data_IF_140567190785
#
_entry.id   IF_140567190785
#
_cell.length_a   1.000
_cell.length_b   1.000
_cell.length_c   1.000
_cell.angle_alpha   90.00
_cell.angle_beta   90.00
_cell.angle_gamma   90.00
#
_symmetry.space_group_name_H-M   'P 1'
#
loop_
_entity.id
_entity.type
_entity.pdbx_description
1 polymer ?
#
# COMPACT_ATOMS: atom_id res chain seq x y z
N UNK A 1 30.48 -14.40 26.59
CA UNK A 1 28.98 -14.78 26.62
C UNK A 1 28.31 -13.51 26.34
N UNK A 2 28.77 -12.91 24.81
CA UNK A 2 27.86 -11.69 24.81
C UNK A 2 26.29 -11.83 24.50
N UNK A 3 25.57 -11.01 25.56
CA UNK A 3 24.39 -11.28 25.52
C UNK A 3 23.79 -10.72 24.11
N UNK A 4 22.79 -11.62 23.70
CA UNK A 4 21.97 -11.32 22.42
C UNK A 4 21.35 -10.81 22.57
N UNK A 5 21.39 -9.23 21.70
CA UNK A 5 20.33 -8.20 21.50
C UNK A 5 19.25 -8.47 21.47
N UNK A 6 18.08 -8.88 22.17
CA UNK A 6 16.64 -9.09 22.03
C UNK A 6 16.22 -8.01 21.54
N UNK A 7 15.89 -7.57 20.29
CA UNK A 7 15.25 -6.26 19.90
C UNK A 7 13.81 -6.51 19.63
N UNK A 8 12.97 -5.13 19.77
CA UNK A 8 11.79 -4.92 19.47
C UNK A 8 11.45 -4.09 18.63
N UNK A 9 10.59 -4.72 17.95
CA UNK A 9 10.30 -3.53 16.78
C UNK A 9 8.65 -3.09 16.99
N UNK A 10 8.73 -1.77 16.82
CA UNK A 10 7.21 -1.10 16.21
C UNK A 10 7.01 -1.45 14.76
N UNK A 11 6.23 -2.12 14.45
CA UNK A 11 5.56 -1.89 13.15
C UNK A 11 4.55 -1.25 12.86
N UNK A 12 4.64 -0.28 12.17
CA UNK A 12 3.88 1.36 11.71
C UNK A 12 3.19 1.25 10.29
N UNK A 13 3.19 0.19 9.55
CA UNK A 13 2.89 0.16 8.09
C UNK A 13 1.13 -0.18 8.28
N UNK A 14 0.38 0.64 7.43
CA UNK A 14 -1.03 0.16 7.32
C UNK A 14 -1.41 -1.43 7.55
N UNK A 15 -1.08 -1.82 6.41
CA UNK A 15 -1.28 -2.75 6.30
C UNK A 15 -0.01 -3.92 6.42
N UNK A 16 -0.56 -5.27 6.75
CA UNK A 16 0.61 -5.66 7.01
C UNK A 16 0.86 -6.68 6.17
N UNK A 17 2.21 -7.02 5.81
CA UNK A 17 3.25 -7.12 4.73
C UNK A 17 2.95 -8.91 5.03
N UNK A 18 2.65 -9.58 3.86
CA UNK A 18 2.53 -11.14 4.38
C UNK A 18 3.91 -11.86 4.55
N UNK A 19 3.92 -12.03 5.73
CA UNK A 19 5.32 -13.34 6.37
C UNK A 19 5.69 -11.96 7.35
N UNK A 20 5.90 -10.66 6.70
CA UNK A 20 6.86 -9.91 7.93
C UNK A 20 7.09 -10.18 8.84
N UNK A 21 6.13 -10.10 9.73
CA UNK A 21 5.95 -10.70 11.65
C UNK A 21 6.31 -11.91 11.57
N UNK A 22 5.96 -12.96 10.55
CA UNK A 22 6.45 -14.27 11.22
C UNK A 22 8.22 -14.67 11.11
N UNK A 23 8.37 -13.89 9.92
CA UNK A 23 9.62 -13.85 10.12
C UNK A 23 10.67 -13.16 11.28
N UNK A 24 9.93 -12.33 11.92
CA UNK A 24 10.60 -11.62 13.03
C UNK A 24 10.27 -12.18 14.12
N UNK A 25 9.13 -13.10 14.58
CA UNK A 25 8.99 -13.84 15.47
C UNK A 25 10.17 -15.06 15.60
N UNK A 26 10.06 -15.81 14.22
CA UNK A 26 10.80 -16.64 13.62
C UNK A 26 11.99 -16.85 14.23
N UNK A 27 13.08 -15.12 14.07
CA UNK A 27 14.09 -14.76 14.63
C UNK A 27 13.93 -14.24 16.26
N UNK A 28 13.14 -14.45 16.93
CA UNK A 28 13.30 -14.38 18.38
C UNK A 28 13.11 -12.95 18.90
N UNK A 29 12.27 -11.75 17.27
CA UNK A 29 12.08 -10.52 17.27
C UNK A 29 10.30 -10.62 18.40
N UNK A 30 10.74 -9.81 19.64
CA UNK A 30 9.20 -9.02 19.94
C UNK A 30 8.56 -7.70 18.24
N UNK A 31 7.49 -7.90 17.98
CA UNK A 31 6.73 -6.72 16.84
C UNK A 31 5.05 -6.91 17.58
N UNK A 32 5.64 -5.23 18.02
CA UNK A 32 4.71 -4.21 18.50
C UNK A 32 3.79 -3.92 17.23
N UNK A 33 2.96 -4.08 16.79
CA UNK A 33 2.09 -3.81 15.74
C UNK A 33 0.99 -2.33 15.90
N UNK A 34 1.49 -1.15 15.24
CA UNK A 34 1.02 0.23 16.03
C UNK A 34 0.54 0.51 14.37
N UNK A 35 -0.23 0.47 13.96
CA UNK A 35 -0.65 1.20 12.53
C UNK A 35 -1.06 2.79 12.17
N UNK A 36 0.19 3.40 12.27
CA UNK A 36 0.12 5.19 12.20
C UNK A 36 -0.45 5.95 11.03
N UNK A 37 -1.03 4.92 9.79
CA UNK A 37 -1.83 5.68 8.93
C UNK A 37 -2.64 4.36 8.57
N UNK A 38 -3.29 5.15 7.83
CA UNK A 38 -4.60 4.92 7.11
C UNK A 38 -4.52 4.65 5.69
N UNK A 39 -5.13 3.82 5.01
CA UNK A 39 -5.12 4.07 3.61
C UNK A 39 -6.74 3.63 3.46
N UNK A 40 -7.15 5.38 2.93
CA UNK A 40 -8.69 5.64 2.29
C UNK A 40 -8.94 6.00 1.07
N UNK A 41 -10.20 5.57 0.94
CA UNK A 41 -10.48 6.21 -0.90
C UNK A 41 -10.51 8.01 -1.03
N UNK A 42 -10.03 8.21 -1.93
CA UNK A 42 -9.80 10.08 -2.08
C UNK A 42 -11.41 10.39 -1.44
N UNK A 43 -11.74 12.11 -1.27
CA UNK A 43 -12.52 12.60 -1.18
C UNK A 43 -13.48 12.24 -2.44
N UNK A 44 -13.20 12.64 -3.19
CA UNK A 44 -13.97 12.41 -5.02
C UNK A 44 -13.15 11.68 -5.46
N UNK A 45 -13.66 11.25 -6.56
CA UNK A 45 -12.56 10.33 -7.57
C UNK A 45 -12.95 11.27 -9.40
N UNK A 46 -13.61 12.30 -9.23
CA UNK A 46 -13.64 13.57 -10.35
C UNK A 46 -12.51 13.91 -11.05
N UNK A 47 -11.57 14.06 -10.29
CA UNK A 47 -10.04 14.24 -10.80
C UNK A 47 -9.78 13.31 -11.97
N UNK A 48 -9.52 11.51 -11.29
CA UNK A 48 -9.05 10.60 -11.85
C UNK A 48 -10.11 10.08 -13.10
N UNK A 49 -11.29 10.35 -12.82
CA UNK A 49 -12.49 10.14 -13.82
C UNK A 49 -12.04 11.05 -15.25
N UNK A 50 -12.06 12.23 -14.90
CA UNK A 50 -11.46 13.64 -15.64
C UNK A 50 -10.17 13.22 -16.54
N UNK A 51 -9.20 12.39 -16.12
CA UNK A 51 -8.04 12.32 -15.96
C UNK A 51 -8.26 11.14 -17.36
N UNK A 52 -8.85 9.80 -16.66
CA UNK A 52 -9.50 8.57 -17.50
C UNK A 52 -10.15 8.97 -18.58
N UNK A 53 -10.76 9.92 -18.80
CA UNK A 53 -11.78 10.53 -19.95
C UNK A 53 -10.97 10.39 -21.11
N UNK A 54 -9.86 11.07 -20.58
CA UNK A 54 -8.44 11.54 -21.71
C UNK A 54 -7.40 10.58 -21.73
N UNK A 55 -6.97 9.45 -21.16
CA UNK A 55 -6.16 9.08 -20.84
C UNK A 55 -4.98 8.35 -22.20
N UNK A 56 -5.78 7.98 -23.24
CA UNK A 56 -5.18 8.08 -24.25
C UNK A 56 -4.57 9.86 -25.01
N UNK A 57 -4.50 10.88 -24.45
CA UNK A 57 -3.66 11.86 -24.76
C UNK A 57 -2.19 12.26 -23.93
N UNK A 58 -2.17 10.95 -22.94
CA UNK A 58 -0.68 10.88 -22.07
C UNK A 58 0.15 9.67 -23.03
N UNK A 59 1.21 10.23 -23.09
CA UNK A 59 1.95 9.17 -23.39
C UNK A 59 2.58 8.16 -22.14
N UNK A 60 1.97 8.23 -21.40
CA UNK A 60 2.47 7.14 -20.32
C UNK A 60 1.95 7.20 -18.73
N UNK A 61 1.59 6.47 -18.06
CA UNK A 61 1.02 6.63 -16.50
C UNK A 61 1.83 5.94 -15.74
N UNK A 62 2.61 6.77 -14.47
CA UNK A 62 3.16 6.39 -13.44
C UNK A 62 1.85 5.95 -12.44
N UNK A 63 2.37 4.87 -11.42
CA UNK A 63 1.73 4.33 -10.50
C UNK A 63 2.75 3.95 -9.79
N UNK A 64 2.55 4.83 -8.11
CA UNK A 64 3.52 4.89 -7.11
C UNK A 64 3.99 3.41 -5.91
N UNK A 65 2.36 3.07 -6.10
CA UNK A 65 1.76 2.06 -4.93
C UNK A 65 1.18 1.10 -5.13
N UNK A 66 1.17 -0.02 -4.42
CA UNK A 66 -0.14 -1.00 -5.04
C UNK A 66 -1.23 -0.49 -4.74
N UNK A 67 -2.03 0.45 -3.92
CA UNK A 67 -3.09 1.12 -3.95
C UNK A 67 -3.22 2.17 -4.98
N UNK A 68 -2.65 2.36 -5.33
CA UNK A 68 -2.46 3.15 -6.72
C UNK A 68 -2.89 2.53 -8.41
N UNK A 69 -2.67 1.65 -7.73
CA UNK A 69 -2.71 0.33 -8.92
C UNK A 69 -3.89 -0.40 -8.75
N UNK A 70 -4.28 -1.03 -7.51
CA UNK A 70 -5.51 -1.27 -7.33
C UNK A 70 -6.41 -0.15 -7.80
N UNK A 71 -6.67 0.82 -7.33
CA UNK A 71 -7.54 1.98 -7.67
C UNK A 71 -7.75 2.27 -8.61
N UNK A 72 -6.86 2.52 -9.42
CA UNK A 72 -6.40 2.86 -10.92
C UNK A 72 -7.36 1.87 -11.69
N UNK A 73 -6.99 0.97 -11.66
CA UNK A 73 -7.66 -0.81 -12.23
C UNK A 73 -9.26 -0.53 -12.12
N UNK A 74 -8.77 -0.57 -10.85
CA UNK A 74 -10.81 -0.33 -10.72
C UNK A 74 -11.52 0.64 -11.09
N UNK A 75 -10.92 1.62 -10.93
CA UNK A 75 -11.72 2.69 -11.92
C UNK A 75 -12.12 2.81 -13.21
N UNK A 76 -10.81 2.08 -13.88
CA UNK A 76 -11.11 2.04 -15.33
C UNK A 76 -12.03 0.87 -15.74
N UNK A 77 -12.28 -0.13 -15.02
CA UNK A 77 -13.58 -1.15 -15.03
C UNK A 77 -14.60 -0.52 -14.93
N UNK A 78 -14.72 0.54 -13.95
CA UNK A 78 -16.51 1.10 -13.92
C UNK A 78 -16.16 1.75 -14.42
N UNK A 79 -15.80 2.73 -15.06
CA UNK A 79 -15.59 3.61 -16.31
C UNK A 79 -15.67 3.05 -17.61
N UNK A 80 -15.57 1.92 -17.76
CA UNK A 80 -15.90 0.84 -18.85
C UNK A 80 -14.66 1.43 -20.12
N UNK A 81 -13.41 1.91 -19.34
CA UNK A 81 -12.38 2.26 -20.35
C UNK A 81 -11.31 0.86 -20.17
N UNK A 82 -11.27 0.53 -21.52
CA UNK A 82 -10.60 -1.06 -21.51
C UNK A 82 -9.36 -0.51 -22.66
#
# INVERSE_FOLDING_TARGET
>A
MSAERAYRVLYTRPEATPGFEQVLHEAGIDVHRIPLIRIAPPESWQELDSALAKIGSYDGVILTSIQAVRWFAGRMKERSIA
#
